data_IF_782880714683
#
_entry.id   IF_782880714683
#
_cell.length_a   1.000
_cell.length_b   1.000
_cell.length_c   1.000
_cell.angle_alpha   90.00
_cell.angle_beta   90.00
_cell.angle_gamma   90.00
#
_symmetry.space_group_name_H-M   'P 1'
#
loop_
_entity.id
_entity.type
_entity.pdbx_description
1 polymer ?
#
# COMPACT_ATOMS: atom_id res chain seq x y z
N UNK A 1 -0.87 13.29 -7.75
CA UNK A 1 0.43 12.68 -7.38
C UNK A 1 0.27 11.19 -7.66
N UNK A 2 0.58 10.47 -8.35
CA UNK A 2 0.56 8.75 -8.50
C UNK A 2 1.57 8.40 -8.03
N UNK A 3 1.07 7.38 -6.75
CA UNK A 3 2.49 6.67 -6.43
C UNK A 3 2.52 4.75 -6.75
N UNK A 4 3.00 4.01 -7.27
CA UNK A 4 3.07 3.21 -7.67
C UNK A 4 4.12 1.87 -6.59
N UNK A 5 2.83 1.31 -5.82
CA UNK A 5 3.81 -0.23 -4.77
C UNK A 5 3.52 -1.05 -5.12
N UNK A 6 4.67 -2.06 -6.10
CA UNK A 6 4.32 -3.51 -6.18
C UNK A 6 4.66 -4.25 -4.90
N UNK A 7 4.10 -5.31 -4.78
CA UNK A 7 3.76 -5.77 -3.63
C UNK A 7 4.13 -7.16 -3.71
N UNK A 8 5.18 -8.03 -3.20
CA UNK A 8 5.21 -9.29 -3.32
C UNK A 8 5.83 -9.94 -1.55
N UNK A 9 5.06 -10.62 -0.94
CA UNK A 9 5.71 -11.00 0.50
C UNK A 9 6.09 -10.02 1.56
N UNK A 10 5.85 -9.00 1.34
CA UNK A 10 5.62 -7.83 2.15
C UNK A 10 5.12 -7.30 3.37
N UNK A 11 4.26 -8.32 4.03
CA UNK A 11 3.07 -8.09 4.97
C UNK A 11 3.76 -7.38 6.04
N UNK A 12 4.71 -7.51 6.81
CA UNK A 12 5.20 -7.10 7.82
C UNK A 12 5.46 -5.09 7.72
N UNK A 13 5.79 -5.15 6.68
CA UNK A 13 6.27 -3.71 6.60
C UNK A 13 5.23 -3.11 5.36
N UNK A 14 4.24 -3.83 4.89
CA UNK A 14 3.28 -2.72 3.84
C UNK A 14 2.77 -1.50 4.51
N UNK A 15 2.04 -1.74 5.80
CA UNK A 15 1.20 -0.43 6.32
C UNK A 15 2.55 0.28 6.56
N UNK A 16 3.33 0.07 7.45
CA UNK A 16 4.44 1.88 7.79
C UNK A 16 5.05 1.84 6.17
N UNK A 17 4.83 1.41 5.36
CA UNK A 17 5.19 1.69 4.32
C UNK A 17 4.22 3.16 3.64
N UNK A 18 3.17 2.23 3.20
CA UNK A 18 1.72 3.11 2.83
C UNK A 18 1.40 4.49 3.55
N UNK A 19 1.54 4.24 5.50
CA UNK A 19 1.04 5.02 6.35
C UNK A 19 2.66 6.70 5.83
N UNK A 20 3.67 5.96 6.09
CA UNK A 20 4.57 7.05 5.89
C UNK A 20 4.40 8.32 4.39
N UNK A 21 3.77 7.00 3.77
CA UNK A 21 3.55 7.84 2.56
C UNK A 21 2.16 9.18 2.47
N UNK A 22 0.94 8.30 3.04
CA UNK A 22 0.03 9.30 3.18
C UNK A 22 0.14 10.90 4.01
N UNK A 23 1.12 10.64 5.21
CA UNK A 23 1.57 11.62 5.88
C UNK A 23 2.22 12.80 5.30
N UNK A 24 2.40 12.45 3.92
CA UNK A 24 3.08 13.63 3.14
C UNK A 24 2.20 15.24 2.70
N UNK A 25 3.00 16.47 2.92
CA UNK A 25 2.09 17.38 2.64
C UNK A 25 2.13 17.47 0.78
N UNK A 26 0.75 16.55 0.49
CA UNK A 26 0.50 16.56 -1.00
C UNK A 26 -0.96 16.54 -0.76
N UNK A 27 -1.48 17.77 -1.81
CA UNK A 27 -2.69 17.79 -1.73
C UNK A 27 -3.96 17.07 -2.47
N UNK A 28 -3.10 15.62 -3.19
CA UNK A 28 -4.03 14.84 -3.87
C UNK A 28 -3.00 13.68 -4.07
N UNK A 29 -2.78 12.98 -3.55
CA UNK A 29 -2.30 11.34 -3.50
C UNK A 29 -2.91 10.94 -4.18
N UNK A 30 -2.41 9.50 -5.09
CA UNK A 30 -2.88 8.10 -5.49
C UNK A 30 -1.90 7.64 -4.84
N UNK A 31 -2.52 6.13 -4.47
CA UNK A 31 -1.59 4.77 -3.95
C UNK A 31 -2.23 3.87 -4.82
N UNK A 32 -1.41 3.47 -5.64
CA UNK A 32 -1.38 2.08 -6.87
C UNK A 32 -0.78 0.92 -5.93
N UNK A 33 -1.49 0.22 -5.28
CA UNK A 33 -0.76 -1.21 -4.54
C UNK A 33 -1.45 -2.46 -5.70
N UNK A 34 0.00 -3.00 -6.36
CA UNK A 34 -0.54 -4.09 -7.46
C UNK A 34 0.59 -5.32 -6.52
N UNK A 35 0.04 -6.43 -6.40
CA UNK A 35 0.42 -7.20 -5.94
C UNK A 35 0.61 -8.38 -6.71
N UNK A 36 1.86 -9.11 -6.84
CA UNK A 36 2.72 -9.66 -7.62
C UNK A 36 2.79 -11.53 -7.31
N UNK A 37 1.47 -11.67 -6.70
CA UNK A 37 0.98 -13.11 -6.74
C UNK A 37 1.54 -13.19 -5.28
N UNK A 38 1.30 -12.34 -4.44
CA UNK A 38 1.97 -12.51 -2.82
C UNK A 38 1.53 -13.79 -1.84
N UNK A 39 1.96 -14.62 -1.01
CA UNK A 39 2.12 -15.65 -0.83
C UNK A 39 1.57 -15.83 0.32
N UNK A 40 1.85 -14.20 1.57
CA UNK A 40 1.70 -13.89 2.86
C UNK A 40 0.54 -13.29 2.98
N UNK A 41 -0.19 -12.56 4.16
CA UNK A 41 -1.19 -11.50 4.17
C UNK A 41 -1.07 -10.44 3.33
N UNK A 42 -0.38 -10.36 2.25
CA UNK A 42 0.18 -8.85 1.68
C UNK A 42 -1.13 -8.73 0.91
N UNK A 43 -1.53 -8.95 0.52
CA UNK A 43 -2.72 -8.78 -0.71
C UNK A 43 -4.07 -8.81 0.31
N UNK A 44 -4.30 -9.32 1.62
CA UNK A 44 -5.50 -8.80 2.63
C UNK A 44 -5.20 -7.94 2.88
N UNK A 45 -3.56 -7.02 3.60
CA UNK A 45 -3.82 -5.76 4.38
C UNK A 45 -3.38 -4.64 3.08
N UNK A 46 -2.96 -4.95 1.81
CA UNK A 46 -3.58 -4.39 0.62
C UNK A 46 -5.21 -3.61 0.42
N UNK A 47 -6.01 -4.59 0.52
CA UNK A 47 -7.30 -4.36 0.60
C UNK A 47 -7.93 -3.99 1.45
N UNK A 48 -7.39 -3.88 2.82
CA UNK A 48 -7.46 -2.86 4.22
C UNK A 48 -7.35 -1.93 4.05
N UNK A 49 -6.16 -1.94 3.82
CA UNK A 49 -5.61 0.34 3.16
C UNK A 49 -6.66 0.52 2.06
N UNK A 50 -7.22 -0.17 1.05
CA UNK A 50 -8.05 0.37 -0.01
C UNK A 50 -9.34 0.66 0.90
N UNK A 51 -10.15 0.34 1.63
CA UNK A 51 -11.01 0.63 2.14
C UNK A 51 -11.15 1.88 3.52
N UNK A 52 -10.01 1.85 3.99
CA UNK A 52 -9.67 3.18 5.26
C UNK A 52 -9.46 4.70 4.62
N UNK A 53 -9.60 4.38 2.91
CA UNK A 53 -10.00 5.85 2.20
C UNK A 53 -11.32 6.24 2.15
#
# INVERSE_FOLDING_TARGET
>A
MSVIIPVYNVEEYLRECVESILHQDAPSMEILLIDDASTDSSAYIAEQLAKED
#
